data_IF_484744774265
#
_entry.id   IF_484744774265
#
_cell.length_a   1.000
_cell.length_b   1.000
_cell.length_c   1.000
_cell.angle_alpha   90.00
_cell.angle_beta   90.00
_cell.angle_gamma   90.00
#
_symmetry.space_group_name_H-M   'P 1'
#
loop_
_entity.id
_entity.type
_entity.pdbx_description
1 polymer ?
#
# COMPACT_ATOMS: atom_id res chain seq x y z
N UNK A 1 -40.08 -8.82 20.83
CA UNK A 1 -38.65 -9.36 21.35
C UNK A 1 -37.93 -9.14 22.79
N UNK A 2 -37.52 -9.87 23.44
CA UNK A 2 -37.66 -10.01 24.74
C UNK A 2 -36.61 -9.26 25.24
N UNK A 3 -36.38 -9.08 26.54
CA UNK A 3 -35.07 -7.97 26.91
C UNK A 3 -34.07 -8.36 27.19
N UNK A 4 -33.42 -9.88 27.00
CA UNK A 4 -32.45 -10.60 26.85
C UNK A 4 -31.68 -10.61 25.89
N UNK A 5 -33.03 -10.04 24.40
CA UNK A 5 -32.43 -9.81 23.03
C UNK A 5 -31.68 -8.21 22.69
N UNK A 6 -32.48 -7.42 24.03
CA UNK A 6 -31.77 -5.78 23.81
C UNK A 6 -30.73 -5.60 24.52
N UNK A 7 -30.24 -6.72 25.25
CA UNK A 7 -29.14 -6.75 25.96
C UNK A 7 -28.00 -6.98 25.51
N UNK A 8 -28.15 -8.12 24.41
CA UNK A 8 -27.17 -8.74 23.60
C UNK A 8 -26.56 -7.93 22.55
N UNK A 9 -27.83 -7.28 22.09
CA UNK A 9 -27.41 -6.67 20.80
C UNK A 9 -26.66 -4.78 21.67
N UNK A 10 -26.87 -4.63 23.00
CA UNK A 10 -25.91 -3.52 23.38
C UNK A 10 -25.01 -3.77 23.69
N UNK A 11 -24.67 -5.25 24.10
CA UNK A 11 -23.08 -5.58 24.17
C UNK A 11 -22.25 -5.93 23.24
N UNK A 12 -23.43 -6.34 22.07
CA UNK A 12 -22.47 -6.42 20.61
C UNK A 12 -22.08 -5.13 20.11
N UNK A 13 -23.21 -4.25 20.20
CA UNK A 13 -22.91 -3.06 19.83
C UNK A 13 -21.84 -2.34 20.43
N UNK A 14 -21.71 -2.28 21.65
CA UNK A 14 -20.84 -1.95 22.28
C UNK A 14 -18.94 -2.62 22.73
N UNK A 15 -19.27 -3.95 22.38
CA UNK A 15 -18.04 -4.58 22.11
C UNK A 15 -17.18 -4.38 20.70
N UNK A 16 -18.50 -4.15 19.67
CA UNK A 16 -17.89 -3.29 18.19
C UNK A 16 -16.84 -2.38 18.03
N UNK A 17 -18.00 -1.35 19.15
CA UNK A 17 -17.27 -0.01 19.26
C UNK A 17 -15.86 -0.18 20.02
N UNK A 18 -15.98 -0.58 20.92
CA UNK A 18 -14.52 -0.70 21.40
C UNK A 18 -13.65 -1.62 20.75
N UNK A 19 -14.00 -2.26 19.87
CA UNK A 19 -13.02 -2.98 18.67
C UNK A 19 -12.94 -1.81 17.47
N UNK A 20 -13.49 -1.14 17.40
CA UNK A 20 -13.37 0.20 16.54
C UNK A 20 -12.32 1.18 16.49
N UNK A 21 -12.66 0.96 18.20
CA UNK A 21 -11.45 2.19 18.89
C UNK A 21 -10.25 1.77 19.17
N UNK A 22 -9.71 0.35 18.87
CA UNK A 22 -8.30 -0.40 19.20
C UNK A 22 -7.73 -0.46 17.58
N UNK A 23 -8.31 -0.11 16.95
CA UNK A 23 -7.56 -0.38 15.65
C UNK A 23 -6.67 0.87 15.71
N UNK A 24 -5.69 0.63 15.82
CA UNK A 24 -4.59 2.14 15.39
C UNK A 24 -3.20 1.68 14.21
N UNK A 25 -3.32 2.49 13.40
CA UNK A 25 -2.52 2.42 12.06
C UNK A 25 -1.23 3.64 12.31
N UNK A 26 0.11 3.31 12.03
CA UNK A 26 1.06 3.96 12.05
C UNK A 26 1.20 4.37 10.48
N UNK A 27 1.51 5.69 10.47
CA UNK A 27 2.05 6.46 9.48
C UNK A 27 3.76 6.85 9.43
N UNK A 28 4.33 5.74 8.94
CA UNK A 28 5.72 5.87 9.23
C UNK A 28 6.94 6.84 8.60
N UNK A 29 7.36 7.93 8.75
CA UNK A 29 8.31 9.44 8.38
C UNK A 29 9.32 9.00 8.45
N UNK A 30 10.04 8.96 7.33
CA UNK A 30 11.12 9.38 6.86
C UNK A 30 11.75 10.81 6.44
N UNK A 31 13.09 11.18 6.66
CA UNK A 31 13.93 11.78 6.14
C UNK A 31 13.53 12.10 4.69
N UNK A 32 12.51 13.38 4.33
CA UNK A 32 11.66 13.39 2.85
C UNK A 32 11.12 12.51 2.56
N UNK A 33 10.42 12.30 3.52
CA UNK A 33 8.84 11.75 2.96
C UNK A 33 8.02 12.83 2.95
N UNK A 34 7.08 13.01 1.95
CA UNK A 34 6.73 13.66 1.51
C UNK A 34 4.36 13.59 1.38
N UNK A 35 3.77 12.61 1.19
CA UNK A 35 2.92 11.96 0.76
C UNK A 35 2.35 11.13 2.38
N UNK A 36 3.36 11.28 3.70
CA UNK A 36 2.77 11.15 4.71
C UNK A 36 1.68 11.59 5.68
N UNK A 37 1.44 13.31 5.26
CA UNK A 37 0.47 13.62 5.57
C UNK A 37 -0.71 13.60 4.44
N UNK A 38 -1.26 13.19 3.61
CA UNK A 38 -1.89 12.62 2.31
C UNK A 38 -2.26 11.43 3.34
N UNK A 39 -1.38 10.23 3.27
CA UNK A 39 -1.99 9.08 3.93
C UNK A 39 -2.31 9.18 5.34
N UNK A 40 -2.45 10.02 6.07
CA UNK A 40 -2.76 10.39 7.52
C UNK A 40 -3.86 10.90 7.30
N UNK A 41 -4.06 12.06 6.49
CA UNK A 41 -5.51 12.76 6.17
C UNK A 41 -6.94 11.43 5.85
N UNK A 42 -6.45 10.64 4.86
CA UNK A 42 -7.37 9.71 4.21
C UNK A 42 -7.63 8.51 5.39
N UNK A 43 -6.38 8.21 6.30
CA UNK A 43 -6.77 6.96 7.52
C UNK A 43 -7.89 7.88 8.34
N UNK A 44 -7.51 9.14 8.66
CA UNK A 44 -7.87 9.73 10.25
C UNK A 44 -9.29 10.72 9.83
N UNK A 45 -9.30 11.18 8.65
CA UNK A 45 -10.23 12.33 8.45
C UNK A 45 -11.51 11.79 7.72
N UNK A 46 -10.66 11.08 6.82
CA UNK A 46 -11.82 10.29 5.57
C UNK A 46 -12.43 9.24 5.85
N UNK A 47 -11.90 7.90 6.61
CA UNK A 47 -12.18 6.41 7.01
C UNK A 47 -11.88 6.62 8.64
N UNK A 48 -11.77 7.93 9.37
CA UNK A 48 -12.15 7.81 10.55
C UNK A 48 -11.36 6.98 11.54
N UNK A 49 -10.20 6.23 11.33
CA UNK A 49 -9.15 5.50 11.52
C UNK A 49 -8.47 6.26 12.84
N UNK A 50 -8.01 6.04 14.01
CA UNK A 50 -6.96 5.96 15.02
C UNK A 50 -5.81 6.03 14.16
N UNK A 51 -4.85 6.85 13.99
CA UNK A 51 -3.40 6.85 12.62
C UNK A 51 -2.73 7.68 13.38
N UNK A 52 -1.56 7.40 13.79
CA UNK A 52 0.03 8.40 13.93
C UNK A 52 0.69 8.70 13.21
N UNK A 53 1.48 9.44 13.16
CA UNK A 53 2.50 10.30 11.95
C UNK A 53 3.70 9.30 13.12
N UNK A 54 4.14 8.51 12.72
CA UNK A 54 5.45 8.42 13.53
C UNK A 54 6.81 8.02 12.83
N UNK A 55 8.02 9.27 13.55
CA UNK A 55 8.61 9.20 13.22
C UNK A 55 9.77 7.78 13.55
N UNK A 56 10.65 7.78 12.09
CA UNK A 56 11.05 6.36 11.83
C UNK A 56 11.76 5.90 13.14
N UNK A 57 12.54 6.88 13.87
CA UNK A 57 13.43 6.33 14.98
C UNK A 57 12.82 6.20 16.43
N UNK A 58 11.78 6.71 16.31
CA UNK A 58 10.69 6.56 17.52
C UNK A 58 9.96 5.48 17.42
N UNK A 59 9.86 4.37 15.85
CA UNK A 59 8.75 3.33 15.92
C UNK A 59 9.80 2.36 16.56
N UNK A 60 10.01 2.01 18.05
CA UNK A 60 10.78 0.73 18.87
C UNK A 60 10.12 -0.35 19.61
N UNK A 61 8.59 -0.03 19.06
CA UNK A 61 7.86 -1.45 19.39
C UNK A 61 6.52 -1.82 18.56
N UNK A 62 5.86 -2.76 18.48
CA UNK A 62 4.94 -3.33 17.25
C UNK A 62 3.60 -2.78 18.24
N UNK A 63 3.08 -1.79 18.32
CA UNK A 63 2.26 -0.96 19.18
C UNK A 63 1.10 -1.18 18.42
N UNK A 64 0.60 -1.11 17.27
CA UNK A 64 0.01 -1.06 15.88
C UNK A 64 -0.40 -1.92 15.32
N UNK A 65 -1.23 -2.21 15.16
CA UNK A 65 -2.54 -3.16 13.90
C UNK A 65 -2.07 -2.88 12.78
N UNK A 66 -1.33 -2.27 11.96
CA UNK A 66 -1.37 -1.66 10.59
C UNK A 66 -0.14 -0.80 10.80
N UNK A 67 0.67 -1.09 9.50
CA UNK A 67 1.16 0.24 9.14
C UNK A 67 1.66 0.48 7.47
N UNK A 68 1.53 1.92 7.48
CA UNK A 68 2.02 2.35 5.90
C UNK A 68 3.22 3.29 6.21
N UNK A 69 4.40 2.67 4.96
CA UNK A 69 5.21 3.59 4.43
C UNK A 69 5.06 4.48 3.50
N UNK A 70 5.06 5.97 3.98
CA UNK A 70 4.22 6.75 2.70
C UNK A 70 5.49 6.68 1.69
N UNK A 71 4.87 7.47 0.59
CA UNK A 71 5.43 8.02 -0.61
C UNK A 71 6.31 9.02 0.21
N UNK A 72 7.32 9.66 -1.34
CA UNK A 72 8.36 10.98 -0.73
C UNK A 72 9.63 10.50 -1.23
N UNK A 73 10.84 11.05 -0.92
CA UNK A 73 12.32 11.04 -1.27
C UNK A 73 13.20 10.61 0.17
N UNK A 74 12.85 9.63 0.12
CA UNK A 74 13.68 9.20 1.86
C UNK A 74 14.97 9.73 1.46
N UNK A 75 15.99 10.50 2.91
CA UNK A 75 17.24 10.76 2.72
C UNK A 75 17.43 11.70 1.14
N UNK A 76 16.70 12.22 -0.02
CA UNK A 76 16.99 12.49 -1.03
C UNK A 76 17.13 11.77 -2.03
N UNK A 77 16.99 10.30 -2.21
CA UNK A 77 17.07 9.23 -2.71
C UNK A 77 18.70 9.08 -3.11
N UNK A 78 19.43 9.81 -2.03
CA UNK A 78 20.97 8.97 -2.30
C UNK A 78 20.89 7.10 -2.59
N UNK A 79 22.11 7.09 -3.22
CA UNK A 79 22.40 6.20 -3.71
C UNK A 79 20.96 4.98 -4.73
N UNK A 80 20.50 5.07 -4.21
CA UNK A 80 19.06 4.47 -4.90
C UNK A 80 17.52 5.03 -3.70
N UNK A 81 16.68 5.02 -4.19
CA UNK A 81 15.48 5.11 -3.52
C UNK A 81 15.08 4.31 -2.49
N UNK A 82 14.91 4.73 -1.22
CA UNK A 82 14.76 3.81 -0.36
C UNK A 82 15.33 2.97 0.30
N UNK A 83 17.29 2.81 -0.54
CA UNK A 83 18.31 2.24 0.09
C UNK A 83 18.80 2.58 1.63
N UNK A 84 18.87 3.81 2.29
CA UNK A 84 19.20 4.37 3.67
C UNK A 84 18.06 4.44 4.07
N UNK A 85 16.92 4.55 4.10
CA UNK A 85 15.86 4.34 4.63
C UNK A 85 15.91 2.42 5.25
N UNK A 86 16.07 1.72 4.62
CA UNK A 86 16.01 0.26 4.51
C UNK A 86 17.15 -0.12 5.51
N UNK A 87 18.16 0.71 5.86
CA UNK A 87 18.70 0.49 7.21
C UNK A 87 18.16 1.13 8.81
N UNK A 88 17.09 1.85 8.42
CA UNK A 88 16.51 2.16 9.74
C UNK A 88 15.77 1.29 10.86
N UNK A 89 16.26 1.83 11.87
CA UNK A 89 15.84 0.36 13.34
C UNK A 89 14.35 -0.05 13.26
N UNK A 90 13.91 1.01 11.89
CA UNK A 90 11.95 0.97 12.58
C UNK A 90 12.13 -0.48 11.33
N UNK A 91 12.60 -0.66 10.30
CA UNK A 91 12.45 -1.96 9.75
C UNK A 91 12.53 -3.30 10.41
N UNK A 92 13.25 -3.45 11.61
CA UNK A 92 13.03 -4.49 12.44
C UNK A 92 11.67 -4.55 12.85
N UNK A 93 11.21 -3.61 13.55
CA UNK A 93 9.39 -3.73 13.96
C UNK A 93 8.88 -3.70 12.56
N UNK A 94 8.77 -3.51 11.42
CA UNK A 94 8.52 -3.41 10.45
C UNK A 94 8.49 -4.99 9.90
N UNK A 95 9.41 -6.00 10.10
CA UNK A 95 9.46 -7.07 9.87
C UNK A 95 8.92 -8.20 10.80
N UNK A 96 8.86 -7.52 12.21
CA UNK A 96 8.15 -8.34 13.36
C UNK A 96 6.80 -8.46 13.30
N UNK A 97 6.12 -7.24 12.56
CA UNK A 97 4.95 -6.84 12.24
C UNK A 97 4.37 -7.56 11.17
N UNK A 98 5.33 -7.95 10.04
CA UNK A 98 5.02 -8.84 8.62
C UNK A 98 5.12 -9.92 8.82
N UNK A 99 6.29 -10.90 10.17
CA UNK A 99 5.50 -12.12 10.72
C UNK A 99 4.88 -12.51 11.63
N UNK A 100 3.98 -11.20 12.21
CA UNK A 100 3.01 -11.38 12.89
C UNK A 100 1.72 -11.33 11.95
N UNK A 101 1.63 -11.14 10.84
CA UNK A 101 0.66 -11.21 9.77
C UNK A 101 -0.61 -9.96 9.66
N UNK A 102 -0.09 -8.67 10.66
CA UNK A 102 -0.20 -7.45 10.36
C UNK A 102 -0.28 -6.79 8.85
N UNK A 103 -1.48 -5.86 8.12
CA UNK A 103 -1.00 -5.64 7.58
C UNK A 103 -0.49 -4.19 7.09
N UNK A 104 0.73 -4.05 6.31
CA UNK A 104 2.05 -3.54 5.61
C UNK A 104 1.40 -2.93 4.48
N UNK A 105 1.54 -1.62 4.24
CA UNK A 105 1.42 -0.95 2.95
C UNK A 105 2.61 0.11 2.45
N UNK A 106 3.53 -0.05 1.60
CA UNK A 106 4.56 0.17 1.19
C UNK A 106 3.85 1.37 -0.28
N UNK A 107 3.79 2.80 -0.24
CA UNK A 107 3.49 3.64 -1.44
C UNK A 107 4.62 3.85 -2.47
N UNK A 108 4.75 4.14 -3.08
CA UNK A 108 6.42 4.85 -3.74
C UNK A 108 6.90 4.35 -3.22
N UNK A 109 8.13 5.85 -2.72
CA UNK A 109 8.82 5.25 -1.73
C UNK A 109 9.29 4.39 -0.53
N UNK A 110 7.78 4.09 -0.20
CA UNK A 110 7.63 3.13 1.09
C UNK A 110 7.89 1.79 0.08
N UNK A 111 7.01 1.48 -0.92
CA UNK A 111 7.66 0.37 -1.72
C UNK A 111 9.09 0.00 -1.97
N UNK A 112 9.54 0.88 -2.13
CA UNK A 112 10.86 1.03 -2.65
C UNK A 112 12.18 0.48 -1.31
N UNK A 113 11.43 0.99 0.00
CA UNK A 113 11.90 1.06 1.40
C UNK A 113 11.95 -0.93 1.10
N UNK A 114 10.50 -1.50 1.17
CA UNK A 114 10.11 -2.29 1.43
C UNK A 114 11.05 -3.43 0.35
N UNK A 115 11.25 -3.32 -0.76
CA UNK A 115 12.56 -4.13 -1.27
C UNK A 115 13.22 -3.76 -1.56
N UNK A 116 13.96 -2.49 -0.81
CA UNK A 116 15.89 -2.87 -0.31
C UNK A 116 15.97 -3.34 0.81
N UNK A 117 14.85 -3.47 1.91
CA UNK A 117 15.25 -4.19 3.10
C UNK A 117 14.56 -5.62 2.84
N UNK A 118 14.88 -6.08 1.35
CA UNK A 118 14.02 -7.35 1.29
C UNK A 118 13.07 -7.95 2.18
N UNK A 119 11.69 -7.01 2.11
CA UNK A 119 10.79 -7.38 2.76
C UNK A 119 9.78 -8.12 1.63
N UNK A 120 10.09 -7.28 0.56
CA UNK A 120 9.58 -7.96 -0.87
C UNK A 120 10.44 -7.88 -1.73
N UNK A 121 10.13 -9.18 -2.56
CA UNK A 121 10.90 -9.43 -3.66
C UNK A 121 11.70 -8.50 -4.73
N UNK A 122 12.72 -8.90 -5.78
CA UNK A 122 12.79 -7.76 -6.46
C UNK A 122 13.79 -6.56 -6.24
N UNK A 123 13.77 -5.85 -7.41
CA UNK A 123 14.41 -4.34 -7.48
C UNK A 123 13.30 -3.34 -7.93
N UNK A 124 13.56 -2.46 -7.32
CA UNK A 124 12.87 -0.69 -8.36
C UNK A 124 14.14 -0.04 -8.81
N UNK A 125 13.76 0.21 -10.30
CA UNK A 125 15.13 0.68 -11.28
C UNK A 125 14.78 2.03 -11.77
N UNK A 126 15.39 2.70 -12.15
CA UNK A 126 15.05 4.03 -12.86
C UNK A 126 14.17 3.88 -13.79
N UNK A 127 13.28 4.74 -14.24
CA UNK A 127 12.17 4.38 -15.23
C UNK A 127 13.28 4.30 -16.40
N UNK A 128 12.33 3.48 -17.41
CA UNK A 128 13.21 3.42 -18.16
C UNK A 128 13.68 4.47 -19.19
N UNK A 129 12.78 5.50 -19.51
CA UNK A 129 12.62 6.58 -20.07
C UNK A 129 13.79 7.98 -19.15
N UNK A 130 14.46 7.70 -18.47
CA UNK A 130 15.31 7.99 -17.53
C UNK A 130 14.52 9.44 -16.90
N UNK A 131 13.80 9.51 -17.03
CA UNK A 131 12.50 11.05 -16.58
C UNK A 131 11.70 10.88 -15.29
N UNK A 132 11.11 12.06 -14.53
CA UNK A 132 10.81 11.50 -13.39
C UNK A 132 9.50 11.36 -14.19
N UNK A 133 7.94 11.15 -14.29
CA UNK A 133 6.98 10.53 -14.91
C UNK A 133 5.97 11.30 -13.82
N UNK A 134 5.17 12.05 -14.28
CA UNK A 134 3.50 12.23 -13.19
C UNK A 134 2.29 12.28 -14.14
N UNK A 135 1.74 11.22 -13.89
CA UNK A 135 0.56 11.06 -14.38
C UNK A 135 -0.33 10.07 -14.29
N UNK A 136 -2.14 10.34 -14.38
CA UNK A 136 -2.54 9.16 -14.02
C UNK A 136 -2.63 7.74 -15.07
N UNK A 137 -2.90 6.63 -14.52
CA UNK A 137 -2.64 5.53 -14.36
C UNK A 137 -3.83 4.82 -14.26
N UNK A 138 -3.96 3.76 -15.23
CA UNK A 138 -5.28 2.87 -15.26
C UNK A 138 -4.29 1.44 -14.56
N UNK A 139 -4.57 0.96 -13.14
CA UNK A 139 -4.22 -0.13 -13.11
C UNK A 139 -5.51 -1.06 -12.79
N UNK A 140 -4.80 -2.61 -12.84
CA UNK A 140 -5.75 -3.80 -12.69
C UNK A 140 -5.56 -4.25 -11.85
N UNK A 141 -6.71 -4.68 -10.77
CA UNK A 141 -6.30 -5.82 -9.60
C UNK A 141 -6.29 -7.11 -10.15
N UNK A 142 -5.13 -7.68 -10.14
CA UNK A 142 -5.06 -9.37 -10.33
C UNK A 142 -5.47 -10.25 -9.46
N UNK A 143 -5.30 -9.91 -8.19
CA UNK A 143 -5.95 -11.26 -7.19
C UNK A 143 -6.33 -9.84 -5.40
N UNK A 144 -7.55 -10.43 -5.26
CA UNK A 144 -7.78 -10.13 -4.19
C UNK A 144 -7.68 -11.19 -2.64
N UNK A 145 -6.77 -11.65 -2.46
CA UNK A 145 -6.12 -12.15 -1.47
C UNK A 145 -5.58 -11.43 -0.38
N UNK A 146 -5.07 -10.41 -1.14
CA UNK A 146 -4.38 -9.46 0.06
C UNK A 146 -5.54 -8.59 1.17
N UNK A 147 -5.24 -7.84 2.25
CA UNK A 147 -6.13 -7.07 3.28
C UNK A 147 -6.11 -5.86 2.49
N UNK A 148 -5.39 -5.81 1.08
CA UNK A 148 -5.47 -4.17 0.72
C UNK A 148 -6.34 -4.71 -1.02
N UNK A 149 -6.61 -5.41 -1.38
CA UNK A 149 -7.54 -5.78 -2.57
C UNK A 149 -9.14 -6.40 -2.55
N UNK A 150 -8.84 -6.90 -1.06
CA UNK A 150 -10.32 -8.12 -0.64
C UNK A 150 -11.76 -6.83 -0.89
N UNK A 151 -11.65 -5.81 -0.94
CA UNK A 151 -13.24 -5.58 -1.31
C UNK A 151 -13.26 -5.13 -2.60
N UNK A 152 -12.39 -5.16 -4.00
CA UNK A 152 -11.96 -5.09 -4.83
C UNK A 152 -12.50 -6.62 -5.96
N UNK A 153 -12.65 -6.64 -7.04
CA UNK A 153 -13.24 -8.24 -8.07
C UNK A 153 -11.84 -7.95 -8.52
N UNK A 154 -11.22 -9.18 -9.03
CA UNK A 154 -10.54 -9.22 -9.64
C UNK A 154 -10.80 -9.04 -11.07
N UNK A 155 -9.87 -8.32 -11.77
CA UNK A 155 -9.99 -7.34 -13.23
C UNK A 155 -10.48 -6.04 -13.45
N UNK A 156 -10.81 -5.75 -12.20
CA UNK A 156 -11.46 -4.54 -11.68
C UNK A 156 -10.29 -3.34 -12.05
N UNK A 157 -10.52 -2.67 -12.46
CA UNK A 157 -9.81 -1.25 -12.92
C UNK A 157 -9.97 0.21 -11.99
N UNK A 158 -8.93 0.69 -11.81
CA UNK A 158 -8.59 1.66 -10.85
C UNK A 158 -8.01 2.49 -11.41
N UNK A 159 -8.37 3.83 -11.34
CA UNK A 159 -7.64 5.23 -11.71
C UNK A 159 -6.97 5.69 -10.67
N UNK A 160 -5.57 5.88 -10.86
CA UNK A 160 -4.44 5.83 -9.58
C UNK A 160 -3.30 6.72 -10.22
N UNK A 161 -2.68 7.87 -9.62
CA UNK A 161 -1.49 8.36 -10.33
C UNK A 161 -0.42 7.91 -9.66
N UNK A 162 0.84 8.34 -10.36
CA UNK A 162 1.96 8.09 -10.38
C UNK A 162 3.32 8.93 -10.56
N UNK A 163 3.81 9.46 -9.27
CA UNK A 163 4.89 10.12 -9.44
C UNK A 163 6.47 9.70 -9.14
N UNK A 164 6.68 8.94 -9.65
CA UNK A 164 8.68 9.06 -9.59
C UNK A 164 9.36 9.02 -11.03
N UNK A 165 10.55 8.87 -10.62
CA UNK A 165 12.22 8.68 -11.17
C UNK A 165 12.30 7.41 -11.30
N UNK A 166 12.09 6.67 -10.52
CA UNK A 166 12.62 4.77 -9.99
C UNK A 166 11.62 4.98 -9.07
N UNK A 167 10.73 3.82 -10.58
CA UNK A 167 9.65 2.90 -10.52
C UNK A 167 9.39 1.96 -11.39
N UNK A 168 10.56 1.61 -12.03
CA UNK A 168 10.70 0.51 -12.94
C UNK A 168 10.80 -1.10 -11.55
N UNK A 169 9.64 -1.56 -11.41
CA UNK A 169 10.05 -2.57 -10.73
C UNK A 169 10.90 -4.21 -11.90
N UNK A 170 11.67 -4.16 -11.59
CA UNK A 170 12.56 -5.74 -11.42
C UNK A 170 12.97 -7.10 -10.89
N UNK A 171 12.56 -8.13 -11.90
CA UNK A 171 13.06 -8.98 -11.35
C UNK A 171 13.49 -10.00 -12.22
N UNK A 172 14.23 -11.29 -12.21
CA UNK A 172 14.57 -12.18 -13.15
C UNK A 172 13.12 -13.08 -13.33
N UNK A 173 13.24 -13.79 -14.66
CA UNK A 173 12.10 -14.63 -15.04
C UNK A 173 11.59 -15.77 -14.53
N UNK A 174 12.66 -16.49 -13.49
CA UNK A 174 12.58 -17.34 -12.82
C UNK A 174 11.30 -17.10 -11.31
N UNK A 175 11.59 -15.42 -11.25
CA UNK A 175 11.16 -14.96 -9.74
C UNK A 175 9.74 -14.51 -10.06
N UNK A 176 9.71 -14.11 -11.83
CA UNK A 176 7.97 -13.78 -11.81
C UNK A 176 6.93 -14.76 -12.22
N UNK A 177 7.49 -16.26 -12.60
CA UNK A 177 7.18 -17.39 -12.34
C UNK A 177 6.50 -17.96 -11.18
N UNK A 178 7.54 -17.88 -10.27
CA UNK A 178 7.16 -17.65 -8.71
C UNK A 178 6.36 -16.90 -8.31
N UNK A 179 5.92 -15.37 -8.54
CA UNK A 179 5.14 -14.37 -8.00
C UNK A 179 3.92 -14.51 -8.65
N UNK A 180 4.25 -14.90 -9.86
CA UNK A 180 2.61 -15.52 -10.46
C UNK A 180 1.98 -16.69 -9.99
N UNK A 181 2.77 -17.68 -10.09
CA UNK A 181 2.18 -18.90 -9.50
C UNK A 181 1.55 -18.65 -7.79
N UNK A 182 2.41 -18.02 -7.03
CA UNK A 182 1.59 -17.54 -5.70
C UNK A 182 0.94 -16.30 -5.85
N UNK A 183 0.47 -15.99 -6.75
CA UNK A 183 -0.66 -15.09 -6.52
C UNK A 183 -0.10 -13.97 -6.02
N UNK A 184 1.23 -13.46 -5.91
CA UNK A 184 1.82 -12.53 -5.51
C UNK A 184 1.78 -10.85 -6.68
N UNK A 185 1.84 -10.62 -8.03
CA UNK A 185 1.42 -9.61 -8.66
C UNK A 185 -0.02 -9.21 -8.01
N UNK A 186 -0.02 -8.19 -7.29
CA UNK A 186 -1.37 -7.31 -6.70
C UNK A 186 -2.10 -6.43 -7.99
N UNK A 187 -1.23 -5.64 -8.49
CA UNK A 187 -1.55 -5.04 -9.64
C UNK A 187 -1.21 -4.70 -10.63
N UNK A 188 -1.60 -4.34 -11.93
CA UNK A 188 -0.82 -4.45 -13.50
C UNK A 188 -1.21 -2.66 -14.07
N UNK A 189 -0.27 -2.23 -14.49
CA UNK A 189 -0.78 -1.15 -15.63
C UNK A 189 -1.29 -1.65 -16.79
N UNK A 190 -2.52 -0.94 -16.64
CA UNK A 190 -3.09 -1.43 -18.30
C UNK A 190 -3.68 -0.33 -19.09
N UNK A 191 -4.38 -0.54 -20.13
CA UNK A 191 -4.82 -0.09 -20.78
C UNK A 191 -6.43 0.91 -20.91
N UNK A 192 -7.19 1.13 -21.78
CA UNK A 192 -8.00 1.63 -21.45
C UNK A 192 -9.42 0.36 -21.68
N UNK A 193 -8.79 -0.61 -22.60
CA UNK A 193 -9.16 -1.83 -22.55
C UNK A 193 -9.28 -3.06 -21.70
N UNK A 194 -8.83 -2.70 -20.43
CA UNK A 194 -8.08 -3.28 -19.57
C UNK A 194 -6.96 -4.46 -19.77
N UNK A 195 -5.95 -4.25 -20.88
CA UNK A 195 -4.80 -4.62 -21.60
C UNK A 195 -3.71 -4.64 -20.43
N UNK A 196 -2.34 -5.21 -20.85
CA UNK A 196 -1.60 -5.29 -20.44
C UNK A 196 -0.39 -4.69 -21.43
N UNK A 197 -0.72 -3.54 -22.19
CA UNK A 197 0.23 -3.36 -23.41
C UNK A 197 1.19 -3.15 -22.73
N UNK A 198 2.51 -2.71 -23.84
CA UNK A 198 3.71 -1.94 -23.16
C UNK A 198 2.98 -0.24 -23.32
N UNK A 199 2.70 0.16 -24.30
CA UNK A 199 1.93 1.51 -24.21
C UNK A 199 1.36 1.93 -22.83
N UNK A 200 0.79 0.94 -22.55
CA UNK A 200 0.36 1.05 -20.80
C UNK A 200 1.09 1.17 -20.09
N UNK A 201 2.42 0.67 -20.00
CA UNK A 201 3.35 0.86 -19.02
C UNK A 201 4.11 1.78 -18.82
N UNK A 202 3.63 3.12 -17.83
CA UNK A 202 4.56 4.46 -17.87
C UNK A 202 6.05 4.27 -17.58
N UNK A 203 7.01 3.19 -16.77
CA UNK A 203 7.83 2.88 -16.49
C UNK A 203 8.70 1.97 -17.00
N UNK A 204 8.28 1.14 -17.27
CA UNK A 204 9.32 0.01 -18.12
C UNK A 204 9.36 -1.24 -17.04
N UNK A 205 8.01 -0.88 -15.71
CA UNK A 205 8.37 -2.35 -15.14
C UNK A 205 8.01 -3.63 -15.46
N UNK A 206 8.57 -4.64 -15.64
CA UNK A 206 8.77 -6.17 -15.59
C UNK A 206 7.46 -6.26 -15.59
N UNK A 207 6.61 -7.28 -16.47
CA UNK A 207 4.98 -7.67 -17.32
C UNK A 207 4.19 -6.48 -16.55
N UNK A 208 4.39 -5.27 -16.67
CA UNK A 208 3.69 -4.16 -16.54
C UNK A 208 3.06 -3.89 -14.95
N UNK A 209 4.12 -4.66 -14.57
CA UNK A 209 3.40 -4.47 -12.81
C UNK A 209 3.97 -3.40 -11.77
N UNK A 210 2.50 -3.33 -11.16
CA UNK A 210 1.94 -1.50 -10.36
C UNK A 210 2.73 -2.09 -8.73
N UNK A 211 2.06 -3.35 -8.45
CA UNK A 211 2.23 -4.16 -7.12
C UNK A 211 2.21 -4.98 -7.05
N UNK A 212 2.80 -5.69 -6.28
CA UNK A 212 3.48 -6.68 -5.48
C UNK A 212 2.90 -6.98 -3.84
N UNK A 213 2.51 -8.64 -3.47
CA UNK A 213 2.73 -8.41 -2.07
C UNK A 213 3.62 -9.72 -1.63
N UNK A 214 4.11 -9.76 -0.52
CA UNK A 214 4.51 -10.79 0.21
C UNK A 214 3.79 -12.33 -0.11
N UNK A 215 4.84 -13.26 0.24
CA UNK A 215 3.97 -15.29 -0.14
C UNK A 215 2.58 -14.96 0.70
N UNK A 216 2.53 -14.69 2.23
CA UNK A 216 1.63 -14.54 3.04
C UNK A 216 0.64 -12.91 2.96
N UNK A 217 0.57 -12.27 1.92
CA UNK A 217 0.01 -11.61 1.42
C UNK A 217 -0.04 -10.03 1.93
N UNK A 218 0.09 -10.20 3.42
CA UNK A 218 -0.46 -9.33 4.49
C UNK A 218 0.64 -7.67 4.44
N UNK A 219 2.08 -7.93 3.22
CA UNK A 219 2.73 -7.13 2.97
C UNK A 219 2.63 -6.47 1.76
N UNK A 220 2.05 -5.43 1.17
CA UNK A 220 1.88 -4.86 -0.26
C UNK A 220 2.66 -3.63 -0.20
N UNK A 221 3.18 -3.53 -1.58
CA UNK A 221 4.02 -2.47 -2.33
C UNK A 221 3.44 -2.34 -3.87
N UNK A 222 3.36 -1.25 -3.89
CA UNK A 222 3.15 -0.19 -4.93
C UNK A 222 3.56 1.09 -5.37
N UNK A 223 3.89 1.21 -6.87
CA UNK A 223 4.40 2.20 -6.79
C UNK A 223 3.33 3.75 -7.55
N UNK A 224 2.01 3.48 -7.43
CA UNK A 224 0.91 4.28 -7.69
C UNK A 224 0.82 4.50 -6.49
N UNK A 225 0.00 6.35 -6.12
CA UNK A 225 -0.53 6.91 -5.50
C UNK A 225 -1.82 6.73 -5.10
N UNK A 226 -2.27 5.50 -4.17
CA UNK A 226 -3.86 5.41 -3.94
C UNK A 226 -4.36 6.41 -2.83
N UNK A 227 -3.57 6.90 -2.13
CA UNK A 227 -4.04 8.29 -0.89
C UNK A 227 -4.03 9.25 -1.73
N UNK A 228 -3.04 9.94 -2.91
CA UNK A 228 -3.79 11.13 -3.74
C UNK A 228 -5.38 10.44 -4.97
N UNK A 229 -5.99 9.19 -4.72
CA UNK A 229 -7.07 8.88 -5.61
C UNK A 229 -8.02 8.66 -4.56
N UNK A 230 -7.87 8.95 -3.12
CA UNK A 230 -8.69 8.47 -2.21
C UNK A 230 -10.02 9.68 -2.46
N UNK A 231 -10.03 10.83 -2.69
CA UNK A 231 -10.85 12.02 -2.83
C UNK A 231 -11.56 12.37 -4.03
N UNK A 232 -12.82 12.07 -4.00
CA UNK A 232 -13.51 12.61 -5.11
C UNK A 232 -13.00 14.00 -6.13
N UNK A 233 -12.50 14.79 -5.22
CA UNK A 233 -12.16 16.12 -5.90
C UNK A 233 -11.00 16.06 -6.47
N UNK A 234 -9.96 15.10 -6.09
CA UNK A 234 -8.42 14.73 -6.74
C UNK A 234 -8.61 13.93 -7.85
N UNK A 235 -9.52 13.43 -7.95
CA UNK A 235 -9.63 12.34 -9.09
C UNK A 235 -10.18 12.80 -10.51
N UNK A 236 -9.66 12.52 -11.47
CA UNK A 236 -9.86 13.08 -12.96
C UNK A 236 -11.51 13.01 -12.81
N UNK A 237 -12.10 11.95 -13.10
CA UNK A 237 -13.39 11.41 -12.76
C UNK A 237 -14.38 11.35 -11.80
N UNK A 238 -14.04 12.17 -10.62
CA UNK A 238 -14.76 12.55 -9.16
C UNK A 238 -14.72 11.21 -8.76
N UNK A 239 -14.31 9.69 -8.95
CA UNK A 239 -14.32 9.29 -8.44
C UNK A 239 -13.18 8.83 -7.89
N UNK A 240 -13.20 8.23 -5.98
CA UNK A 240 -12.24 8.07 -4.94
C UNK A 240 -11.53 6.93 -5.05
N UNK A 241 -11.33 6.36 -5.98
CA UNK A 241 -10.80 4.57 -6.83
C UNK A 241 -9.41 3.91 -6.25
N UNK A 242 -8.65 5.06 -6.00
CA UNK A 242 -7.90 4.78 -4.79
C UNK A 242 -7.97 4.44 -3.47
N UNK A 243 -8.86 4.45 -2.70
CA UNK A 243 -9.65 4.94 -1.40
C UNK A 243 -9.93 3.28 -1.37
N UNK A 244 -10.54 2.44 -2.28
CA UNK A 244 -10.43 0.64 -2.18
C UNK A 244 -9.10 0.11 -1.12
N UNK A 245 -7.97 0.62 -1.52
CA UNK A 245 -7.10 0.04 -0.96
C UNK A 245 -7.21 0.28 0.66
N UNK A 246 -7.10 1.57 0.70
CA UNK A 246 -7.36 1.76 2.30
C UNK A 246 -8.66 0.95 3.06
N UNK A 247 -10.01 1.24 2.25
CA UNK A 247 -11.10 0.53 2.73
C UNK A 247 -11.01 -0.91 3.34
N UNK A 248 -10.43 -1.55 1.69
CA UNK A 248 -9.74 -3.22 2.68
C UNK A 248 -9.07 -3.22 3.62
N UNK A 249 -7.89 -2.23 3.47
CA UNK A 249 -6.77 -2.60 4.56
C UNK A 249 -7.93 -2.55 6.07
N UNK A 250 -8.71 -1.28 6.32
CA UNK A 250 -9.15 -1.14 7.29
C UNK A 250 -10.13 -1.97 8.08
N UNK A 251 -10.91 -2.29 7.08
CA UNK A 251 -12.06 -3.68 7.12
C UNK A 251 -11.55 -4.94 7.38
N UNK A 252 -10.24 -5.35 7.08
CA UNK A 252 -9.49 -6.65 7.69
C UNK A 252 -9.04 -6.22 9.01
N UNK A 253 -8.81 -5.32 9.53
CA UNK A 253 -8.22 -4.65 10.63
C UNK A 253 -8.97 -4.99 11.83
N UNK A 254 -10.61 -4.60 11.28
CA UNK A 254 -11.87 -4.15 12.15
C UNK A 254 -12.50 -5.43 12.26
N UNK A 255 -11.97 -6.77 11.16
CA UNK A 255 -12.31 -8.02 11.49
C UNK A 255 -11.40 -9.06 12.08
N UNK A 256 -10.11 -8.85 12.68
CA UNK A 256 -9.20 -9.57 12.98
C UNK A 256 -9.73 -9.41 14.77
#
# INVERSE_FOLDING_TARGET
MSMLNKGLIRLQIHLFRIAEEMVQVAVVQYPGSNCDLDALEILKDTLKVPADLVWHKHLQKDDYEGYVLPGGFSYGDYLRAGAIAATSPSLKIIREAAGKEKPILGICNGFQILVEAGILPGAVLRNSGLRFVCKWTRLRVETTRTPFTRNATTGQTLMVPIAHNEGRYFLDQEDLQSLEKNEQVVLRYVDDKNEATKEANPNGSFDNIAGICNPEGNVMGLMPHPERASLAILSPDHKPQGRLIFDSMIKQLRSA
#
